data_IF_722740039287
#
_entry.id   IF_722740039287
#
_cell.length_a   1.000
_cell.length_b   1.000
_cell.length_c   1.000
_cell.angle_alpha   90.00
_cell.angle_beta   90.00
_cell.angle_gamma   90.00
#
_symmetry.space_group_name_H-M   'P 1'
#
loop_
_entity.id
_entity.type
_entity.pdbx_description
1 polymer ?
#
# COMPACT_ATOMS: atom_id res chain seq x y z
N UNK A 1 -62.28 39.31 -7.14
CA UNK A 1 -62.66 39.05 -8.08
C UNK A 1 -61.41 38.65 -8.81
N UNK A 2 -61.61 37.12 -8.72
CA UNK A 2 -61.45 36.18 -9.87
C UNK A 2 -61.10 36.69 -11.40
N UNK A 3 -60.00 36.12 -12.15
CA UNK A 3 -59.92 35.37 -12.97
C UNK A 3 -58.58 35.25 -13.81
N UNK A 4 -57.35 34.12 -12.97
CA UNK A 4 -57.78 33.29 -14.35
C UNK A 4 -56.73 33.77 -15.75
N UNK A 5 -55.73 32.98 -15.37
CA UNK A 5 -54.85 32.86 -16.66
C UNK A 5 -53.81 31.10 -15.90
N UNK A 6 -54.35 30.34 -16.77
CA UNK A 6 -53.99 28.76 -16.64
C UNK A 6 -52.98 28.76 -17.85
N UNK A 7 -52.22 27.56 -17.77
CA UNK A 7 -51.31 27.46 -19.36
C UNK A 7 -50.16 27.94 -19.37
N UNK A 8 -48.90 26.83 -19.09
CA UNK A 8 -47.98 26.27 -20.01
C UNK A 8 -47.05 25.37 -19.00
N UNK A 9 -47.90 24.48 -18.49
CA UNK A 9 -47.22 23.31 -19.71
C UNK A 9 -45.80 22.99 -19.67
N UNK A 10 -45.45 22.00 -18.33
CA UNK A 10 -45.04 20.75 -18.72
C UNK A 10 -44.20 20.31 -19.56
N UNK A 11 -42.58 20.38 -19.44
CA UNK A 11 -41.64 20.05 -19.76
C UNK A 11 -40.54 19.96 -18.61
N UNK A 12 -40.87 18.55 -17.78
CA UNK A 12 -40.22 17.14 -18.19
C UNK A 12 -38.71 17.33 -18.68
N UNK A 13 -37.89 17.57 -18.00
CA UNK A 13 -36.84 16.85 -17.66
C UNK A 13 -35.70 16.71 -16.89
N UNK A 14 -36.54 15.35 -16.07
CA UNK A 14 -36.05 14.74 -15.80
C UNK A 14 -34.89 13.66 -16.14
N UNK A 15 -33.79 14.53 -16.37
CA UNK A 15 -32.35 13.98 -16.59
C UNK A 15 -31.84 13.54 -15.49
N UNK A 16 -32.39 12.36 -14.62
CA UNK A 16 -31.41 11.35 -13.88
C UNK A 16 -29.69 11.70 -14.50
N UNK A 17 -29.12 12.92 -14.20
CA UNK A 17 -27.35 12.12 -14.47
C UNK A 17 -27.24 10.84 -13.84
N UNK A 18 -26.95 9.98 -14.85
CA UNK A 18 -26.27 8.89 -14.94
C UNK A 18 -24.76 9.25 -13.93
N UNK A 19 -24.91 9.21 -12.66
CA UNK A 19 -23.57 9.79 -11.86
C UNK A 19 -23.11 8.32 -12.31
N UNK A 20 -21.98 8.08 -12.94
CA UNK A 20 -21.70 6.72 -13.36
C UNK A 20 -20.71 6.48 -11.56
N UNK A 21 -21.66 6.06 -11.05
CA UNK A 21 -20.92 5.41 -9.63
C UNK A 21 -19.42 4.43 -10.29
N UNK A 22 -18.78 4.69 -11.16
CA UNK A 22 -17.60 4.32 -11.17
C UNK A 22 -17.13 3.59 -9.95
N UNK A 23 -17.93 2.26 -9.33
CA UNK A 23 -17.30 1.22 -8.91
C UNK A 23 -15.62 1.56 -9.01
N UNK A 24 -14.66 2.13 -8.88
CA UNK A 24 -13.25 1.77 -8.95
C UNK A 24 -13.60 0.82 -7.36
N UNK A 25 -12.94 -0.27 -8.37
CA UNK A 25 -12.60 -1.61 -7.04
C UNK A 25 -11.46 -1.41 -6.45
N UNK A 26 -11.49 -0.78 -5.13
CA UNK A 26 -10.02 -1.03 -4.60
C UNK A 26 -9.68 -2.50 -4.51
N UNK A 27 -9.14 -2.38 -5.51
CA UNK A 27 -7.75 -3.53 -5.41
C UNK A 27 -7.31 -2.94 -3.98
N UNK A 28 -6.98 -4.19 -3.31
CA UNK A 28 -5.98 -4.01 -1.97
C UNK A 28 -5.03 -3.93 -2.73
N UNK A 29 -4.03 -2.41 -2.61
CA UNK A 29 -3.12 -1.88 -3.44
C UNK A 29 -1.99 -1.84 -1.71
N UNK A 30 -1.39 -3.15 -2.22
CA UNK A 30 0.12 -3.66 -1.05
C UNK A 30 0.53 -2.71 -1.53
N UNK A 31 1.56 -1.51 -0.53
CA UNK A 31 3.00 -0.96 -0.99
C UNK A 31 3.94 -2.21 -0.32
N UNK A 32 4.68 -1.81 -0.89
CA UNK A 32 6.35 -2.54 -0.33
C UNK A 32 7.35 -1.57 -0.51
N UNK A 33 7.76 -1.93 1.43
CA UNK A 33 9.04 -1.32 1.86
C UNK A 33 9.83 -1.67 1.63
N UNK A 34 11.48 -1.47 1.53
CA UNK A 34 12.78 -2.22 1.89
C UNK A 34 13.00 -1.76 3.24
N UNK A 35 14.54 -2.39 3.95
CA UNK A 35 14.98 -1.47 4.96
C UNK A 35 15.86 -2.96 6.09
N UNK A 36 16.43 -1.89 7.23
CA UNK A 36 16.94 -2.37 8.10
C UNK A 36 16.15 -2.01 9.23
N UNK A 37 16.25 -3.38 10.01
CA UNK A 37 15.23 -3.20 11.51
C UNK A 37 15.77 -2.39 12.13
N UNK A 38 15.30 -1.39 13.30
CA UNK A 38 15.97 -0.62 14.09
C UNK A 38 15.14 -1.03 15.82
N UNK A 39 13.80 -1.36 15.30
CA UNK A 39 13.19 -1.60 16.70
C UNK A 39 11.79 -2.72 16.76
N UNK A 40 11.87 -3.50 17.16
CA UNK A 40 11.11 -4.54 16.82
C UNK A 40 10.31 -4.88 18.60
N UNK A 41 8.39 -4.57 18.32
CA UNK A 41 7.64 -4.98 19.46
C UNK A 41 6.10 -5.87 19.15
N UNK A 42 5.65 -5.69 19.85
CA UNK A 42 3.95 -6.81 19.64
C UNK A 42 3.75 -6.01 18.76
N UNK A 43 3.78 -4.73 18.59
CA UNK A 43 2.93 -3.56 17.96
C UNK A 43 2.92 -2.92 16.61
N UNK A 44 4.56 -2.97 17.01
CA UNK A 44 5.31 -2.25 15.99
C UNK A 44 6.59 -2.92 15.37
N UNK A 45 7.38 -2.54 14.40
CA UNK A 45 8.08 -2.84 13.73
C UNK A 45 8.77 -1.58 13.18
N UNK A 46 10.19 -0.82 13.52
CA UNK A 46 10.60 0.24 12.61
C UNK A 46 11.32 -0.14 11.68
N UNK A 47 11.78 0.52 11.21
CA UNK A 47 13.39 0.16 9.98
C UNK A 47 13.54 1.74 9.59
N UNK A 48 15.24 1.63 8.89
CA UNK A 48 15.41 2.51 8.40
C UNK A 48 15.12 2.32 7.09
N UNK A 49 14.34 2.57 6.62
CA UNK A 49 13.53 2.94 5.15
C UNK A 49 14.72 2.91 4.18
N UNK A 50 14.75 2.24 3.08
CA UNK A 50 16.05 2.40 2.14
C UNK A 50 14.86 2.77 0.49
N UNK A 51 15.11 3.58 0.35
CA UNK A 51 14.11 4.13 -1.45
C UNK A 51 15.64 3.52 -2.53
N UNK A 52 15.15 2.58 -2.92
CA UNK A 52 16.26 2.10 -3.74
C UNK A 52 16.67 3.16 -5.31
N UNK A 53 15.61 3.63 -5.26
CA UNK A 53 15.70 4.85 -6.42
C UNK A 53 16.68 5.71 -6.34
N UNK A 54 16.28 6.75 -4.98
CA UNK A 54 17.22 7.52 -4.51
C UNK A 54 18.53 7.13 -3.53
N UNK A 55 18.41 6.61 -3.28
CA UNK A 55 19.12 5.76 -1.95
C UNK A 55 18.92 6.94 -0.24
N UNK A 56 17.80 7.63 -0.83
CA UNK A 56 17.75 7.81 0.36
C UNK A 56 17.18 6.88 1.58
N UNK A 57 17.44 7.58 2.46
CA UNK A 57 17.30 6.62 4.17
C UNK A 57 16.45 7.55 5.02
N UNK A 58 15.26 6.92 5.40
CA UNK A 58 14.32 7.38 6.47
C UNK A 58 13.94 6.58 7.22
N UNK A 59 13.07 6.72 8.34
CA UNK A 59 12.74 6.16 9.63
C UNK A 59 11.32 5.50 9.15
N UNK A 60 10.86 4.48 8.91
CA UNK A 60 9.28 4.00 8.86
C UNK A 60 8.96 3.11 9.91
N UNK A 61 7.84 3.68 10.94
CA UNK A 61 7.08 2.48 11.66
C UNK A 61 5.70 1.97 11.10
N UNK A 62 6.03 0.88 10.97
CA UNK A 62 4.58 0.12 10.51
C UNK A 62 4.48 -0.68 11.95
N UNK A 63 2.89 -0.96 12.05
CA UNK A 63 2.39 -1.41 12.43
C UNK A 63 1.73 -3.02 12.22
N UNK A 64 2.05 -3.92 13.44
CA UNK A 64 1.58 -5.59 12.99
C UNK A 64 0.68 -5.57 13.46
N UNK A 65 0.31 -6.76 12.53
CA UNK A 65 -1.28 -7.23 12.70
C UNK A 65 -1.50 -8.51 13.03
N UNK A 66 -1.71 -9.03 13.68
CA UNK A 66 -2.21 -10.17 13.71
C UNK A 66 -1.98 -11.30 12.88
N UNK A 67 -2.69 -11.19 11.84
CA UNK A 67 -2.71 -11.89 10.68
C UNK A 67 -1.99 -11.72 10.06
N UNK A 68 -0.57 -10.99 9.66
CA UNK A 68 0.46 -10.49 8.95
C UNK A 68 0.84 -12.04 8.72
N UNK A 69 1.57 -12.11 7.44
CA UNK A 69 2.56 -13.49 7.01
C UNK A 69 3.83 -13.33 7.39
N UNK A 70 4.48 -14.26 8.27
CA UNK A 70 6.09 -14.49 8.54
C UNK A 70 6.71 -14.98 7.58
N UNK A 71 7.51 -14.72 6.63
CA UNK A 71 8.00 -15.63 5.55
C UNK A 71 9.27 -16.22 5.46
N UNK A 72 9.68 -16.50 6.58
CA UNK A 72 10.89 -17.83 6.76
C UNK A 72 11.47 -17.40 8.16
N UNK A 73 10.45 -17.44 9.24
CA UNK A 73 10.41 -17.49 10.36
C UNK A 73 9.34 -17.47 10.88
N UNK A 74 8.87 -18.22 12.21
CA UNK A 74 8.01 -18.37 12.84
C UNK A 74 7.39 -17.36 13.80
N UNK A 75 8.27 -16.35 14.74
CA UNK A 75 7.66 -15.21 15.29
C UNK A 75 8.51 -14.20 14.75
N UNK A 76 7.77 -12.95 15.43
CA UNK A 76 8.39 -11.39 15.60
C UNK A 76 9.80 -11.55 16.09
N UNK A 77 10.13 -12.31 17.51
CA UNK A 77 11.16 -12.09 18.34
C UNK A 77 12.35 -12.70 17.74
N UNK A 78 12.36 -13.59 16.39
CA UNK A 78 13.05 -13.88 15.32
C UNK A 78 13.79 -12.83 15.02
N UNK A 79 13.25 -11.69 14.48
CA UNK A 79 13.22 -10.02 13.58
C UNK A 79 14.60 -9.75 14.80
N UNK A 80 16.12 -9.81 14.61
CA UNK A 80 17.17 -8.80 14.86
C UNK A 80 17.36 -7.56 14.40
N UNK A 81 17.46 -6.97 15.52
CA UNK A 81 17.60 -5.35 15.39
C UNK A 81 19.52 -5.59 14.29
N UNK A 82 18.87 -4.70 12.92
CA UNK A 82 20.42 -4.90 11.91
C UNK A 82 19.95 -6.19 11.03
N UNK A 83 18.92 -6.73 10.83
CA UNK A 83 18.32 -7.48 9.74
C UNK A 83 17.72 -6.45 8.81
N UNK A 84 17.87 -7.22 7.14
CA UNK A 84 17.43 -6.33 6.47
C UNK A 84 15.82 -7.01 6.12
N UNK A 85 15.10 -6.55 5.75
CA UNK A 85 13.74 -6.93 5.74
C UNK A 85 12.46 -6.18 4.22
N UNK A 86 11.90 -7.09 3.86
CA UNK A 86 11.26 -6.71 2.51
C UNK A 86 9.57 -6.52 3.67
N UNK A 87 8.74 -5.75 3.69
CA UNK A 87 7.54 -5.37 3.86
C UNK A 87 6.71 -5.06 3.43
N UNK A 88 5.84 -6.00 2.89
CA UNK A 88 4.35 -5.83 1.98
C UNK A 88 3.57 -4.90 3.36
N UNK A 89 3.08 -4.27 2.82
CA UNK A 89 2.24 -2.91 3.26
C UNK A 89 0.78 -2.62 3.06
N UNK A 90 -0.23 -2.07 3.57
CA UNK A 90 -1.30 -1.51 3.28
C UNK A 90 -1.45 -0.08 4.05
N UNK A 91 -1.58 0.58 3.30
CA UNK A 91 -2.39 2.00 4.60
C UNK A 91 -3.74 2.11 4.94
N UNK A 92 -3.88 1.77 6.27
CA UNK A 92 -5.47 1.84 6.63
C UNK A 92 -4.91 2.91 7.84
N UNK A 93 -6.02 3.84 8.09
CA UNK A 93 -6.39 5.10 9.09
C UNK A 93 -4.58 5.71 8.96
N UNK A 94 -4.14 5.74 7.66
CA UNK A 94 -2.47 6.76 7.57
C UNK A 94 -1.86 6.18 8.69
N UNK A 95 -2.11 4.47 8.68
CA UNK A 95 -0.92 4.18 9.27
C UNK A 95 -0.41 2.80 8.36
N UNK A 96 1.22 2.77 8.34
CA UNK A 96 1.70 1.54 7.90
C UNK A 96 0.73 -0.01 8.29
N UNK A 97 -0.08 -0.43 7.68
CA UNK A 97 -0.56 -1.81 8.42
C UNK A 97 0.61 -3.13 7.81
N UNK A 98 1.11 -3.72 8.14
CA UNK A 98 2.10 -5.11 7.87
C UNK A 98 0.81 -6.07 7.63
N UNK A 99 0.88 -6.58 5.97
CA UNK A 99 0.72 -7.72 5.49
C UNK A 99 1.54 -8.80 5.47
N UNK A 100 2.72 -8.76 4.94
CA UNK A 100 3.59 -10.02 4.89
C UNK A 100 5.11 -9.23 5.26
N UNK A 101 6.19 -9.92 6.33
CA UNK A 101 7.57 -9.24 6.25
C UNK A 101 8.11 -10.64 5.99
N UNK A 102 9.64 -10.41 5.66
CA UNK A 102 10.30 -11.58 5.13
C UNK A 102 11.78 -10.51 5.39
N UNK A 103 12.64 -11.57 5.46
CA UNK A 103 13.92 -11.52 6.17
C UNK A 103 14.63 -11.59 4.60
N UNK A 104 14.86 -10.42 4.65
CA UNK A 104 15.81 -10.96 2.92
C UNK A 104 17.31 -10.20 2.94
N UNK A 105 18.07 -10.44 2.27
CA UNK A 105 19.56 -9.92 1.92
C UNK A 105 19.27 -8.90 0.67
N UNK A 106 19.79 -7.35 0.80
CA UNK A 106 19.96 -6.84 0.09
C UNK A 106 20.87 -6.84 -1.63
N UNK A 107 21.43 -7.88 -1.22
CA UNK A 107 22.21 -8.38 -2.69
C UNK A 107 21.22 -9.40 -2.99
N UNK A 108 20.35 -9.89 -2.31
CA UNK A 108 19.38 -10.88 -3.46
C UNK A 108 18.52 -9.73 -4.03
N UNK A 109 18.13 -8.93 -3.59
CA UNK A 109 16.88 -7.89 -4.05
C UNK A 109 18.09 -6.96 -5.39
N UNK A 110 18.84 -6.24 -5.42
CA UNK A 110 19.23 -5.85 -6.27
C UNK A 110 19.60 -6.72 -7.64
N UNK A 111 20.36 -7.94 -7.25
CA UNK A 111 19.90 -9.26 -8.32
C UNK A 111 18.80 -9.41 -9.06
N UNK A 112 17.25 -9.38 -8.15
CA UNK A 112 16.50 -9.64 -9.17
C UNK A 112 15.97 -7.96 -9.79
N UNK A 113 16.38 -6.99 -8.84
CA UNK A 113 15.86 -6.32 -9.71
C UNK A 113 17.05 -6.02 -11.43
N UNK A 114 17.81 -6.01 -10.90
CA UNK A 114 18.84 -6.31 -12.40
C UNK A 114 18.68 -7.19 -13.61
N UNK A 115 18.58 -8.24 -13.01
CA UNK A 115 17.77 -9.30 -13.61
C UNK A 115 16.20 -8.89 -14.43
N UNK A 116 15.39 -7.94 -13.70
CA UNK A 116 14.09 -7.80 -14.50
C UNK A 116 14.58 -6.91 -15.54
N UNK A 117 14.93 -5.98 -15.05
CA UNK A 117 15.91 -4.79 -16.06
C UNK A 117 16.13 -5.28 -17.26
N UNK A 118 17.06 -6.14 -17.33
CA UNK A 118 17.29 -6.78 -18.32
C UNK A 118 16.61 -7.92 -19.21
N UNK A 119 15.63 -8.45 -18.73
CA UNK A 119 14.38 -8.97 -19.60
C UNK A 119 13.48 -7.65 -20.14
N UNK A 120 13.49 -6.63 -20.12
CA UNK A 120 12.82 -5.65 -20.77
C UNK A 120 13.46 -4.60 -21.65
N UNK A 121 14.95 -4.94 -22.28
CA UNK A 121 15.48 -4.73 -22.96
C UNK A 121 16.11 -5.21 -24.22
N UNK A 122 14.97 -6.60 -24.38
CA UNK A 122 15.15 -7.41 -25.52
C UNK A 122 14.23 -7.50 -26.10
N UNK A 123 12.94 -6.89 -25.48
CA UNK A 123 11.55 -6.57 -26.56
C UNK A 123 11.79 -5.68 -27.39
#
# INVERSE_FOLDING_TARGET
>A
MFKKLCFAMMLLSFVCSFTNVSSAQEMDQFDISFGTIVSVSDSEVVINEEDLETEEVSQAAFVTDPGMILENFETLDELTVGTFVEIFYELKDNSKVINSITITSKEELEKEMNETELEMDEE
#
